data_IF_379353795001
#
_entry.id   IF_379353795001
#
_cell.length_a   1.000
_cell.length_b   1.000
_cell.length_c   1.000
_cell.angle_alpha   90.00
_cell.angle_beta   90.00
_cell.angle_gamma   90.00
#
_symmetry.space_group_name_H-M   'P 1'
#
loop_
_entity.id
_entity.type
_entity.pdbx_description
1 polymer ?
#
# COMPACT_ATOMS: atom_id res chain seq x y z
N UNK A 1 -15.52 13.92 2.29
CA UNK A 1 -15.05 14.69 0.63
C UNK A 1 -15.87 15.13 0.12
N UNK A 2 -15.71 16.74 -0.69
CA UNK A 2 -16.84 16.93 -1.70
C UNK A 2 -16.90 15.72 -3.16
N UNK A 3 -17.68 15.39 -3.38
CA UNK A 3 -17.79 14.20 -4.28
C UNK A 3 -16.93 14.28 -5.90
N UNK A 4 -16.82 15.87 -5.86
CA UNK A 4 -16.21 16.18 -7.28
C UNK A 4 -14.41 16.33 -6.89
N UNK A 5 -14.09 16.17 -5.48
CA UNK A 5 -12.66 15.75 -4.97
C UNK A 5 -12.27 14.80 -5.19
N UNK A 6 -13.36 13.53 -5.60
CA UNK A 6 -12.77 11.56 -5.43
C UNK A 6 -12.45 11.46 -7.01
N UNK A 7 -11.33 11.56 -7.40
CA UNK A 7 -11.16 10.59 -8.62
C UNK A 7 -10.89 9.74 -9.01
N UNK A 8 -11.85 8.35 -9.19
CA UNK A 8 -11.82 6.84 -9.14
C UNK A 8 -11.56 6.17 -10.62
N UNK A 9 -10.97 5.83 -10.41
CA UNK A 9 -10.15 4.37 -11.99
C UNK A 9 -11.47 3.52 -12.04
N UNK A 10 -12.49 3.49 -12.78
CA UNK A 10 -12.99 2.08 -13.50
C UNK A 10 -12.08 1.01 -13.53
N UNK A 11 -11.98 0.04 -13.00
CA UNK A 11 -10.93 -1.32 -13.79
C UNK A 11 -11.51 -2.27 -14.86
N UNK A 12 -10.77 -2.35 -15.94
CA UNK A 12 -10.96 -2.76 -17.04
C UNK A 12 -9.91 -3.60 -16.95
N UNK A 13 -10.15 -4.94 -17.75
CA UNK A 13 -8.70 -5.48 -18.64
C UNK A 13 -8.68 -5.45 -20.32
N UNK A 14 -7.43 -5.15 -20.91
CA UNK A 14 -7.42 -5.04 -21.87
C UNK A 14 -7.47 -6.13 -22.90
N UNK A 15 -7.27 -7.42 -22.23
CA UNK A 15 -7.81 -8.43 -23.16
C UNK A 15 -8.90 -9.38 -22.63
N UNK A 16 -9.48 -8.98 -21.30
CA UNK A 16 -10.47 -10.22 -20.99
C UNK A 16 -11.56 -8.95 -20.82
N UNK A 17 -12.98 -8.63 -21.32
CA UNK A 17 -13.72 -7.65 -21.66
C UNK A 17 -14.52 -7.87 -20.14
N UNK A 18 -14.77 -9.60 -19.49
CA UNK A 18 -15.97 -9.61 -18.45
C UNK A 18 -15.42 -9.26 -16.99
N UNK A 19 -13.96 -8.58 -17.24
CA UNK A 19 -13.45 -7.70 -15.98
C UNK A 19 -14.54 -6.38 -15.90
N UNK A 20 -14.91 -5.43 -16.73
CA UNK A 20 -15.71 -4.70 -16.57
C UNK A 20 -17.55 -4.81 -16.04
N UNK A 21 -17.66 -6.05 -16.18
CA UNK A 21 -19.16 -6.57 -15.19
C UNK A 21 -18.43 -6.78 -14.07
N UNK A 22 -17.20 -6.92 -12.79
CA UNK A 22 -17.35 -6.89 -11.66
C UNK A 22 -17.41 -5.57 -11.39
N UNK A 23 -17.51 -4.41 -12.35
CA UNK A 23 -17.60 -3.08 -11.88
C UNK A 23 -16.92 -2.82 -10.67
N UNK A 24 -15.56 -3.32 -10.94
CA UNK A 24 -14.26 -2.39 -9.84
C UNK A 24 -13.91 -1.11 -10.21
N UNK A 25 -13.45 -0.28 -9.17
CA UNK A 25 -12.59 0.88 -9.34
C UNK A 25 -12.02 1.20 -8.46
N UNK A 26 -10.81 1.99 -8.40
CA UNK A 26 -9.97 2.31 -6.90
C UNK A 26 -9.82 4.12 -7.15
N UNK A 27 -9.98 4.59 -5.99
CA UNK A 27 -9.54 6.39 -6.00
C UNK A 27 -8.31 6.44 -6.23
N UNK A 28 -7.67 7.59 -7.41
CA UNK A 28 -6.27 7.93 -7.89
C UNK A 28 -5.45 8.11 -6.54
N UNK A 29 -5.48 8.66 -5.93
CA UNK A 29 -4.85 9.31 -5.12
C UNK A 29 -4.29 9.12 -3.74
N UNK A 30 -3.23 8.15 -3.00
CA UNK A 30 -3.15 7.01 -2.05
C UNK A 30 -2.65 8.25 -0.87
N UNK A 31 -3.35 8.42 -0.02
CA UNK A 31 -3.05 9.35 0.96
C UNK A 31 -2.45 8.65 2.15
N UNK A 32 -1.23 8.97 3.12
CA UNK A 32 -1.07 8.63 4.11
C UNK A 32 -1.62 9.21 5.38
N UNK A 33 -2.50 9.63 6.50
CA UNK A 33 -3.10 10.82 6.89
C UNK A 33 -3.11 10.51 8.81
N UNK A 34 -2.53 9.18 9.20
CA UNK A 34 -2.29 8.84 10.30
C UNK A 34 -0.50 8.41 10.88
N UNK A 35 0.15 9.35 10.32
CA UNK A 35 1.42 9.69 10.62
C UNK A 35 1.62 10.70 11.38
N UNK A 36 3.12 11.07 12.37
CA UNK A 36 3.64 12.36 12.65
C UNK A 36 4.87 12.09 12.11
N UNK A 37 4.90 13.68 11.26
CA UNK A 37 6.55 13.88 11.67
C UNK A 37 6.86 14.52 12.14
N UNK A 38 8.11 13.96 12.29
CA UNK A 38 9.37 14.15 13.61
C UNK A 38 10.49 15.13 12.96
N UNK A 39 10.93 15.95 12.83
CA UNK A 39 11.72 16.53 12.66
C UNK A 39 12.49 17.85 13.79
N UNK A 40 13.89 17.57 14.20
CA UNK A 40 14.38 18.21 15.30
C UNK A 40 13.90 18.65 16.46
N UNK A 41 13.81 17.16 17.00
CA UNK A 41 12.63 16.95 18.18
C UNK A 41 11.30 17.46 18.31
N UNK A 42 10.57 17.92 17.27
CA UNK A 42 9.31 18.43 17.27
C UNK A 42 8.80 17.63 16.43
N UNK A 43 7.39 17.09 16.96
CA UNK A 43 6.34 16.28 16.45
C UNK A 43 5.04 16.51 15.91
N UNK A 44 5.12 16.94 14.80
CA UNK A 44 3.91 17.19 13.60
C UNK A 44 2.89 16.13 13.84
N UNK A 45 2.29 15.72 14.90
CA UNK A 45 0.68 14.83 14.75
C UNK A 45 0.05 14.60 13.34
N UNK A 46 -0.13 16.25 12.83
CA UNK A 46 -1.31 16.05 11.66
C UNK A 46 -0.31 16.44 10.19
N UNK A 47 0.28 15.30 9.62
CA UNK A 47 1.16 15.86 8.28
C UNK A 47 0.68 14.84 7.54
N UNK A 48 -0.35 14.90 6.75
CA UNK A 48 -0.85 13.91 5.62
C UNK A 48 0.20 14.33 4.52
N UNK A 49 0.58 13.45 3.72
CA UNK A 49 1.40 12.64 2.76
C UNK A 49 0.75 12.12 1.45
N UNK A 50 1.23 12.11 0.20
CA UNK A 50 0.46 11.34 -0.72
C UNK A 50 1.80 11.28 -1.75
N UNK A 51 1.81 10.45 -2.82
CA UNK A 51 2.39 10.16 -3.62
C UNK A 51 1.41 9.94 -5.44
N UNK A 52 2.01 8.81 -5.39
CA UNK A 52 0.90 7.71 -6.83
C UNK A 52 1.30 6.33 -6.62
N UNK A 53 0.05 5.72 -7.06
CA UNK A 53 0.32 3.54 -6.49
C UNK A 53 1.44 3.76 -7.03
N UNK A 54 2.04 2.51 -6.74
CA UNK A 54 2.65 1.51 -7.46
C UNK A 54 1.30 0.56 -7.70
N UNK A 55 1.02 0.19 -8.56
CA UNK A 55 0.08 -1.17 -9.00
C UNK A 55 0.09 -2.17 -8.35
N UNK A 56 1.01 -2.85 -7.26
CA UNK A 56 0.63 -4.01 -6.44
C UNK A 56 -0.01 -3.85 -5.29
N UNK A 57 0.02 -2.21 -5.24
CA UNK A 57 -1.07 -1.89 -3.85
C UNK A 57 -2.26 -2.22 -3.95
N UNK A 58 -3.03 -1.75 -5.37
CA UNK A 58 -4.28 -2.20 -5.63
C UNK A 58 -4.60 -3.74 -5.96
N UNK A 59 -3.56 -4.05 -7.18
CA UNK A 59 -3.44 -5.11 -7.63
C UNK A 59 -3.64 -6.55 -6.96
N UNK A 60 -2.31 -7.10 -6.04
CA UNK A 60 -2.13 -7.60 -5.26
C UNK A 60 -2.45 -7.22 -3.46
N UNK A 61 -2.15 -6.35 -3.32
CA UNK A 61 -3.18 -6.23 -2.12
C UNK A 61 -3.96 -5.89 -1.74
N UNK A 62 -4.99 -4.72 -2.02
CA UNK A 62 -6.10 -4.82 -2.15
C UNK A 62 -7.15 -5.78 -2.69
N UNK A 63 -6.95 -5.80 -3.82
CA UNK A 63 -7.62 -6.28 -4.60
C UNK A 63 -7.53 -8.17 -4.35
N UNK A 64 -6.33 -8.65 -4.31
CA UNK A 64 -5.51 -9.88 -4.24
C UNK A 64 -5.70 -10.51 -2.21
N UNK A 65 -5.43 -10.01 -1.30
CA UNK A 65 -5.49 -9.81 -0.08
C UNK A 65 -6.67 -10.78 0.17
N UNK A 66 -6.95 -12.06 0.94
CA UNK A 66 -7.92 -12.66 1.28
C UNK A 66 -8.68 -11.79 2.28
N UNK A 67 -8.31 -11.04 3.01
CA UNK A 67 -8.48 -10.23 4.10
C UNK A 67 -9.04 -8.95 3.85
N UNK A 68 -9.14 -8.94 2.87
CA UNK A 68 -9.40 -7.42 1.48
C UNK A 68 -10.57 -7.54 0.93
N UNK A 69 -10.81 -7.50 -0.51
CA UNK A 69 -11.77 -7.83 -1.63
C UNK A 69 -11.43 -9.48 -1.70
N UNK A 70 -10.27 -9.73 -1.58
CA UNK A 70 -10.26 -11.59 -1.91
C UNK A 70 -10.77 -11.80 -3.76
N UNK A 71 -10.34 -10.89 -4.17
CA UNK A 71 -10.67 -11.67 -6.03
C UNK A 71 -10.29 -12.43 -6.64
N UNK A 72 -8.92 -12.96 -6.11
CA UNK A 72 -8.66 -14.06 -6.70
C UNK A 72 -8.92 -15.22 -7.18
N UNK A 73 -10.10 -16.07 -6.16
CA UNK A 73 -10.66 -16.83 -6.92
C UNK A 73 -11.84 -16.44 -7.54
N UNK A 74 -12.39 -15.06 -7.65
CA UNK A 74 -13.14 -14.78 -9.29
C UNK A 74 -12.77 -14.81 -10.33
N UNK A 75 -11.71 -14.06 -10.30
CA UNK A 75 -10.91 -13.82 -11.63
C UNK A 75 -10.27 -15.53 -12.21
N UNK A 76 -9.71 -16.01 -11.25
CA UNK A 76 -9.42 -17.39 -11.90
C UNK A 76 -10.78 -18.22 -11.87
N UNK A 77 -11.79 -18.32 -11.63
CA UNK A 77 -12.83 -19.04 -12.53
C UNK A 77 -13.83 -18.36 -13.50
N UNK A 78 -13.34 -17.26 -13.61
CA UNK A 78 -13.73 -16.12 -15.20
C UNK A 78 -12.90 -16.41 -16.01
N UNK A 79 -11.50 -16.69 -15.77
CA UNK A 79 -9.78 -16.99 -16.91
C UNK A 79 -10.32 -19.03 -16.94
N UNK A 80 -11.23 -19.18 -16.24
CA UNK A 80 -11.11 -21.33 -16.46
C UNK A 80 -10.05 -21.81 -15.35
N UNK A 81 -9.39 -21.50 -15.00
CA UNK A 81 -8.47 -22.40 -13.84
C UNK A 81 -8.69 -23.22 -13.07
N UNK A 82 -8.05 -24.44 -12.96
CA UNK A 82 -8.13 -25.04 -11.85
C UNK A 82 -8.20 -24.59 -10.79
N UNK A 83 -8.88 -24.48 -9.70
CA UNK A 83 -8.83 -23.96 -8.12
C UNK A 83 -8.33 -24.61 -7.20
N UNK A 84 -8.60 -25.94 -7.49
CA UNK A 84 -8.84 -27.15 -6.90
C UNK A 84 -7.63 -27.33 -6.14
N UNK A 85 -6.45 -27.03 -6.36
CA UNK A 85 -4.73 -27.19 -6.06
C UNK A 85 -4.67 -26.41 -6.32
N UNK A 86 -3.53 -26.24 -5.41
CA UNK A 86 -2.34 -24.53 -5.50
C UNK A 86 -1.30 -24.93 -6.65
N UNK A 87 -1.00 -26.45 -6.92
CA UNK A 87 -0.14 -26.53 -8.31
C UNK A 87 -0.53 -25.87 -9.16
N UNK A 88 -1.65 -25.64 -9.75
CA UNK A 88 -2.02 -25.58 -11.15
C UNK A 88 -1.48 -24.06 -11.25
N UNK A 89 -0.83 -23.09 -10.32
CA UNK A 89 -0.65 -21.76 -10.31
C UNK A 89 -1.83 -20.57 -10.37
N UNK A 90 -3.03 -21.08 -9.74
CA UNK A 90 -3.85 -20.37 -10.43
C UNK A 90 -4.24 -19.24 -9.69
N UNK A 91 -3.52 -18.90 -8.20
CA UNK A 91 -3.29 -17.51 -7.60
C UNK A 91 -2.38 -16.66 -8.13
N UNK A 92 -1.16 -17.51 -8.76
CA UNK A 92 -0.42 -16.73 -9.24
C UNK A 92 -0.56 -16.17 -10.40
N UNK A 93 -1.52 -16.64 -11.78
CA UNK A 93 -2.07 -16.03 -12.37
C UNK A 93 -2.87 -15.50 -12.75
N UNK A 94 -4.25 -15.36 -11.62
CA UNK A 94 -4.82 -14.29 -11.49
C UNK A 94 -4.55 -13.09 -11.14
N UNK A 95 -3.31 -13.57 -9.97
CA UNK A 95 -2.36 -11.90 -9.49
C UNK A 95 -2.36 -10.87 -10.05
N UNK A 96 -1.30 -11.63 -11.40
CA UNK A 96 -0.72 -11.29 -12.62
C UNK A 96 -1.96 -10.37 -13.20
N UNK A 97 -2.87 -11.14 -14.01
CA UNK A 97 -4.21 -10.65 -14.29
C UNK A 97 -4.90 -9.54 -13.83
N UNK A 98 -4.66 -9.53 -12.20
CA UNK A 98 -5.19 -8.22 -11.84
C UNK A 98 -4.64 -6.73 -11.87
N UNK A 99 -3.18 -7.22 -11.57
CA UNK A 99 -2.40 -5.64 -11.65
C UNK A 99 -2.41 -5.63 -13.38
N UNK A 100 -2.27 -6.42 -14.05
CA UNK A 100 -2.24 -6.12 -15.47
C UNK A 100 -3.92 -4.55 -15.80
N UNK A 101 -5.23 -5.46 -15.21
CA UNK A 101 -5.85 -4.85 -15.30
C UNK A 101 -5.93 -3.48 -14.62
N UNK A 102 -5.32 -3.31 -13.53
CA UNK A 102 -5.12 -1.97 -12.74
C UNK A 102 -4.05 -0.45 -13.68
N UNK A 103 -3.03 -1.36 -14.09
CA UNK A 103 -2.16 -0.78 -14.53
C UNK A 103 -2.56 -0.32 -16.27
N UNK A 104 -3.28 -1.11 -16.93
CA UNK A 104 -3.77 -0.85 -18.23
C UNK A 104 -4.81 0.29 -17.88
N UNK A 105 -5.93 0.26 -17.14
CA UNK A 105 -6.60 1.21 -16.47
C UNK A 105 -6.50 2.53 -16.25
N UNK A 106 -5.45 2.82 -15.08
CA UNK A 106 -5.14 3.86 -14.97
C UNK A 106 -4.30 4.68 -15.75
N UNK A 107 -3.67 3.57 -17.01
CA UNK A 107 -2.93 4.43 -18.13
C UNK A 107 -4.04 4.86 -19.20
N UNK A 108 -5.57 4.01 -19.12
CA UNK A 108 -6.30 4.49 -20.25
C UNK A 108 -7.10 5.75 -19.40
N UNK A 109 -7.24 5.63 -17.89
CA UNK A 109 -7.96 7.15 -17.32
C UNK A 109 -7.42 8.31 -17.46
N UNK A 110 -5.36 8.31 -18.12
CA UNK A 110 -4.37 8.84 -17.71
C UNK A 110 -4.04 9.48 -16.49
N UNK A 111 -3.86 8.60 -15.76
CA UNK A 111 -4.13 8.74 -14.10
C UNK A 111 -2.25 8.44 -13.77
N UNK A 112 -1.39 8.76 -13.26
CA UNK A 112 -0.58 8.56 -12.77
C UNK A 112 -0.01 7.33 -12.02
N UNK A 113 0.11 6.18 -12.65
CA UNK A 113 0.65 4.69 -11.71
C UNK A 113 1.87 4.49 -11.96
N UNK A 114 2.91 3.85 -11.55
CA UNK A 114 3.82 2.78 -11.77
C UNK A 114 3.85 1.57 -11.56
N UNK A 115 4.06 0.90 -11.90
CA UNK A 115 4.69 -0.90 -12.33
C UNK A 115 5.63 -0.91 -11.23
N UNK A 116 5.42 -2.15 -10.56
CA UNK A 116 6.57 -2.77 -9.30
C UNK A 116 8.24 -2.99 -9.96
N UNK A 117 8.21 -3.30 -11.27
CA UNK A 117 9.83 -3.46 -11.97
C UNK A 117 10.31 -2.13 -12.23
N UNK A 118 9.96 -1.03 -12.61
CA UNK A 118 10.29 0.27 -12.87
C UNK A 118 10.21 0.77 -11.60
N UNK A 119 9.69 0.87 -10.31
CA UNK A 119 9.88 1.08 -8.71
C UNK A 119 10.76 0.84 -8.65
N UNK A 120 11.15 -0.81 -8.67
CA UNK A 120 12.70 -1.29 -8.09
C UNK A 120 13.56 -0.43 -8.74
N UNK A 121 13.65 -0.65 -10.04
CA UNK A 121 14.57 -0.07 -10.60
C UNK A 121 15.07 1.69 -10.56
N UNK A 122 13.96 2.44 -10.11
CA UNK A 122 13.68 3.75 -9.87
C UNK A 122 14.57 3.31 -8.28
N UNK A 123 14.25 2.81 -7.39
CA UNK A 123 14.91 2.97 -5.82
C UNK A 123 16.04 2.52 -6.07
N UNK A 124 16.64 1.62 -6.99
CA UNK A 124 17.95 1.01 -7.35
C UNK A 124 18.66 2.16 -8.15
N UNK A 125 18.39 2.78 -8.93
CA UNK A 125 18.99 4.23 -8.97
C UNK A 125 19.24 5.46 -7.83
N UNK A 126 18.62 5.36 -7.12
CA UNK A 126 18.29 6.15 -6.35
C UNK A 126 19.33 5.96 -4.85
N UNK A 127 19.35 4.22 -4.43
CA UNK A 127 20.34 3.83 -3.87
C UNK A 127 22.12 4.03 -4.40
N UNK A 128 22.11 4.05 -5.99
CA UNK A 128 23.66 4.45 -6.60
C UNK A 128 23.76 5.47 -6.25
N UNK A 129 22.90 6.73 -6.30
CA UNK A 129 22.89 7.91 -6.11
C UNK A 129 23.46 8.40 -4.78
N UNK A 130 22.75 7.81 -3.96
CA UNK A 130 23.24 7.87 -2.71
C UNK A 130 24.54 7.33 -2.05
N UNK A 131 24.72 6.43 -2.44
CA UNK A 131 26.41 6.04 -1.97
C UNK A 131 27.25 6.68 -2.92
N UNK A 132 27.12 7.13 -3.57
CA UNK A 132 27.99 7.88 -4.88
C UNK A 132 28.14 9.42 -3.87
N UNK A 133 27.24 9.70 -3.28
CA UNK A 133 27.46 10.81 -2.04
C UNK A 133 27.72 10.61 -0.55
N UNK A 134 28.66 9.36 -0.28
CA UNK A 134 28.58 8.92 0.59
C UNK A 134 28.24 8.13 1.45
N UNK A 135 26.36 8.01 1.15
CA UNK A 135 25.47 7.85 2.10
C UNK A 135 25.01 6.40 1.81
N UNK A 136 25.07 5.79 3.19
CA UNK A 136 24.10 4.69 3.55
C UNK A 136 22.73 4.46 3.27
N UNK A 137 22.09 3.86 2.05
CA UNK A 137 20.64 3.83 2.29
C UNK A 137 19.79 2.46 3.42
N UNK A 138 18.89 3.61 4.35
CA UNK A 138 18.55 2.24 5.10
C UNK A 138 17.00 2.01 4.87
N UNK A 139 16.66 0.65 4.31
CA UNK A 139 15.49 0.32 4.09
C UNK A 139 14.96 -1.28 4.74
N UNK A 140 13.75 -1.17 5.11
CA UNK A 140 13.22 -2.21 5.68
C UNK A 140 12.85 -2.68 4.89
N UNK A 141 13.63 -4.09 4.50
CA UNK A 141 13.41 -5.41 3.06
C UNK A 141 12.01 -6.07 2.70
N UNK A 142 11.34 -6.25 3.79
CA UNK A 142 9.90 -6.45 3.35
C UNK A 142 8.67 -5.61 3.17
N UNK A 143 9.16 -4.41 3.14
CA UNK A 143 8.09 -3.39 2.76
C UNK A 143 8.82 -2.72 1.33
N UNK A 144 10.08 -3.18 0.91
CA UNK A 144 10.65 -2.64 -0.46
C UNK A 144 10.53 -3.67 -1.08
N UNK A 145 10.66 -4.80 -0.69
CA UNK A 145 10.37 -5.94 -2.49
C UNK A 145 8.95 -6.06 -2.29
N UNK A 146 8.64 -6.29 -3.65
CA UNK A 146 7.02 -5.95 -4.40
C UNK A 146 6.41 -7.28 -3.89
N UNK A 147 5.33 -7.26 -3.59
CA UNK A 147 4.03 -8.35 -2.92
C UNK A 147 4.16 -9.36 -3.84
N UNK A 148 4.36 -9.34 -5.50
CA UNK A 148 4.54 -10.44 -6.24
C UNK A 148 6.02 -10.44 -7.11
N UNK A 149 6.33 -11.24 -7.57
CA UNK A 149 8.11 -11.64 -8.67
C UNK A 149 8.77 -10.56 -8.03
N UNK A 150 8.76 -10.52 -6.72
CA UNK A 150 10.36 -10.69 -5.51
C UNK A 150 11.24 -10.48 -6.78
N UNK A 151 11.97 -11.72 -6.29
CA UNK A 151 13.33 -12.38 -7.43
C UNK A 151 13.49 -11.68 -8.51
N UNK A 152 12.91 -10.87 -9.11
CA UNK A 152 12.26 -10.57 -10.70
C UNK A 152 12.63 -9.18 -10.58
N UNK A 153 12.83 -8.74 -9.34
CA UNK A 153 13.27 -6.89 -9.06
C UNK A 153 14.85 -7.02 -8.34
N UNK A 154 15.38 -5.66 -8.32
CA UNK A 154 16.55 -5.56 -8.44
C UNK A 154 16.92 -5.24 -6.90
N UNK A 155 15.62 -5.17 -6.00
CA UNK A 155 15.44 -4.81 -4.77
C UNK A 155 15.87 -5.95 -4.01
N UNK A 156 15.45 -6.78 -4.22
CA UNK A 156 15.33 -8.42 -4.18
C UNK A 156 16.55 -9.20 -3.45
N UNK A 157 18.11 -8.73 -4.16
CA UNK A 157 19.14 -9.43 -4.57
C UNK A 157 20.43 -8.50 -3.51
N UNK A 158 19.67 -7.81 -2.87
CA UNK A 158 20.27 -6.66 -2.26
C UNK A 158 19.96 -6.55 -0.63
N UNK A 159 21.20 -6.79 0.21
CA UNK A 159 20.84 -6.37 1.65
C UNK A 159 20.35 -4.95 1.99
N UNK A 160 19.79 -4.87 3.06
CA UNK A 160 19.60 -3.33 3.45
C UNK A 160 19.29 -2.72 5.03
N UNK A 161 20.14 -2.34 5.70
CA UNK A 161 20.21 -2.19 6.98
C UNK A 161 19.03 -1.24 7.10
N UNK A 162 18.05 -2.29 7.67
CA UNK A 162 16.86 -1.81 8.65
C UNK A 162 16.71 -0.49 9.94
N UNK A 163 17.32 0.87 9.44
CA UNK A 163 17.65 1.92 10.37
C UNK A 163 17.06 3.15 10.57
N UNK A 164 16.49 3.57 11.00
CA UNK A 164 15.48 4.65 11.62
C UNK A 164 16.44 5.90 11.79
N UNK A 165 16.44 6.53 11.15
CA UNK A 165 16.96 8.09 10.79
C UNK A 165 15.68 9.01 11.29
N UNK A 166 16.53 10.89 11.26
CA UNK A 166 15.70 11.26 11.08
C UNK A 166 15.85 12.41 10.77
N UNK A 167 15.33 13.68 9.80
CA UNK A 167 13.69 13.75 9.85
C UNK A 167 12.58 12.45 9.66
N UNK A 168 11.91 11.71 10.11
CA UNK A 168 10.90 10.95 9.65
C UNK A 168 9.52 10.97 9.84
N UNK A 169 8.76 10.01 9.16
CA UNK A 169 7.47 9.87 9.71
C UNK A 169 7.51 8.66 10.52
N UNK A 170 6.50 8.33 11.57
CA UNK A 170 6.07 7.42 12.56
C UNK A 170 5.03 7.32 13.06
N UNK A 171 4.10 5.53 13.22
CA UNK A 171 3.11 5.80 13.10
C UNK A 171 2.70 6.01 15.07
N UNK A 172 1.34 6.62 14.98
CA UNK A 172 0.54 7.15 15.88
C UNK A 172 -0.52 5.97 16.82
N UNK A 173 -0.61 6.51 17.91
CA UNK A 173 -1.69 5.89 18.60
C UNK A 173 -2.66 6.12 17.90
N UNK A 174 -3.85 5.54 17.72
CA UNK A 174 -4.68 5.69 17.12
C UNK A 174 -5.55 6.93 18.11
N UNK A 175 -6.31 8.04 17.63
CA UNK A 175 -6.49 9.38 18.62
C UNK A 175 -7.67 8.83 19.79
N UNK A 176 -8.58 8.42 19.20
CA UNK A 176 -9.68 7.50 20.11
C UNK A 176 -9.40 6.69 21.21
N UNK A 177 -8.42 5.80 21.08
CA UNK A 177 -7.43 4.95 22.08
C UNK A 177 -7.33 5.81 23.64
N UNK A 178 -6.61 7.06 23.41
CA UNK A 178 -6.18 8.25 23.91
C UNK A 178 -7.45 8.46 24.85
N UNK A 179 -8.21 8.90 23.94
CA UNK A 179 -9.77 9.76 24.52
C UNK A 179 -10.47 8.72 25.86
N UNK A 180 -10.67 6.99 25.19
CA UNK A 180 -10.86 5.98 26.34
C UNK A 180 -9.67 6.20 27.60
N UNK A 181 -8.72 6.01 27.35
CA UNK A 181 -7.59 6.05 28.58
C UNK A 181 -8.09 7.49 29.22
N UNK A 182 -8.37 8.46 28.75
CA UNK A 182 -8.53 9.83 29.39
C UNK A 182 -9.70 10.09 30.27
N UNK A 183 -10.86 9.65 29.14
CA UNK A 183 -11.88 9.64 30.03
C UNK A 183 -11.95 7.99 31.42
N UNK A 184 -11.58 7.23 31.19
CA UNK A 184 -11.38 5.97 32.21
C UNK A 184 -10.54 7.17 32.98
N UNK A 185 -9.25 7.18 33.64
CA UNK A 185 -8.48 8.20 34.05
C UNK A 185 -9.53 9.13 34.76
N UNK A 186 -9.67 9.89 34.15
CA UNK A 186 -11.15 11.11 35.29
C UNK A 186 -12.19 9.98 35.59
N UNK A 187 -12.92 9.07 35.33
CA UNK A 187 -13.92 8.51 36.07
C UNK A 187 -13.40 7.62 37.33
N UNK A 188 -11.78 7.39 37.21
CA UNK A 188 -11.56 7.14 38.55
C UNK A 188 -11.16 7.93 39.47
N UNK A 189 -10.53 9.36 39.12
CA UNK A 189 -10.47 10.46 39.79
C UNK A 189 -11.93 10.74 40.44
N UNK A 190 -13.03 10.71 40.00
CA UNK A 190 -14.33 10.74 40.17
C UNK A 190 -14.58 9.84 41.34
N UNK A 191 -14.55 8.44 41.10
CA UNK A 191 -14.81 7.50 42.00
C UNK A 191 -13.65 7.64 43.54
N UNK A 192 -12.52 8.57 42.87
CA UNK A 192 -11.69 8.36 44.27
C UNK A 192 -12.34 9.56 45.39
N UNK A 193 -12.99 10.53 44.49
CA UNK A 193 -13.12 11.95 45.45
C UNK A 193 -14.67 11.40 45.94
N UNK A 194 -15.34 10.52 45.53
CA UNK A 194 -16.60 10.41 46.43
C UNK A 194 -16.39 9.09 47.59
N UNK A 195 -15.11 8.77 47.99
CA UNK A 195 -15.19 8.12 48.88
C UNK A 195 -14.69 8.76 50.25
N UNK A 196 -14.38 10.14 50.23
CA UNK A 196 -14.01 10.68 51.63
C UNK A 196 -15.27 11.35 52.80
#
# INVERSE_FOLDING_TARGET
LPDDAILEVPIQHPTYPWFADLNLKWYALPVISNMSLQIGGISYTAAPFNGFYMGTEIGARNFGDEFRYNLLPTVAEKLGLNIRTNRSLWKDRALVELNIAVLSSFQEAGVTIIDHHTAAQQFETFTRNEEKQGRAVAADWGWIVPPISGSATSVFHRPYENRIQTPNFFYQDAPWHLLQNKALLESMKERVLCTG
#
